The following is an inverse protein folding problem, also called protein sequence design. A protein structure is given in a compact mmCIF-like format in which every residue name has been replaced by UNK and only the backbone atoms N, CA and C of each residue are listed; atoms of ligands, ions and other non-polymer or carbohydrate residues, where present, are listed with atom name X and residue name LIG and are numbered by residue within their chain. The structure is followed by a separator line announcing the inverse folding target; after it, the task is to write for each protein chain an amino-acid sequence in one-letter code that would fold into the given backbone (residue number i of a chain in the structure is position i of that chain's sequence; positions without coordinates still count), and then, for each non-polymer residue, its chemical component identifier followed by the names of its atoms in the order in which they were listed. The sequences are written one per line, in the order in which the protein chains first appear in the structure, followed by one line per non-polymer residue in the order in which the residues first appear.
data_IF_269381115012
#
_entry.id   IF_269381115012
#
_cell.length_a   1.000
_cell.length_b   1.000
_cell.length_c   1.000
_cell.angle_alpha   90.00
_cell.angle_beta   90.00
_cell.angle_gamma   90.00
#
_symmetry.space_group_name_H-M   'P 1'
#
loop_
_entity.id
_entity.type
_entity.pdbx_description
1 polymer ?
#
# COMPACT_ATOMS: atom_id res chain seq x y z
N UNK A 1 -11.59 0.19 -8.11
CA UNK A 1 -10.63 -1.10 -8.12
C UNK A 1 -10.50 -1.37 -6.97
N UNK A 2 -10.09 -0.81 -5.95
CA UNK A 2 -9.49 -1.26 -4.65
C UNK A 2 -10.48 -2.25 -4.11
N UNK A 3 -11.88 -1.86 -3.78
CA UNK A 3 -12.60 -3.25 -3.40
C UNK A 3 -12.89 -4.32 -4.23
N UNK A 4 -12.45 -4.01 -5.92
CA UNK A 4 -12.57 -5.86 -6.35
C UNK A 4 -11.57 -6.54 -5.95
N UNK A 5 -10.31 -6.09 -6.22
CA UNK A 5 -9.06 -6.23 -5.70
C UNK A 5 -9.17 -7.01 -4.19
N UNK A 6 -9.48 -6.39 -3.07
CA UNK A 6 -9.80 -6.70 -2.05
C UNK A 6 -10.92 -8.13 -1.50
N UNK A 7 -11.54 -8.12 -2.52
CA UNK A 7 -12.15 -9.11 -2.70
C UNK A 7 -11.80 -10.65 -3.54
N UNK A 8 -10.84 -10.25 -4.51
CA UNK A 8 -9.73 -11.67 -4.91
C UNK A 8 -9.22 -11.92 -3.93
N UNK A 9 -8.68 -11.02 -3.03
CA UNK A 9 -7.26 -10.97 -1.76
C UNK A 9 -6.11 -10.51 -2.79
N UNK A 10 -6.02 -10.33 -3.92
CA UNK A 10 -5.14 -9.64 -4.33
C UNK A 10 -4.16 -8.63 -4.00
N UNK A 11 -3.16 -8.48 -3.69
CA UNK A 11 -2.19 -7.64 -3.32
C UNK A 11 -2.43 -5.92 -4.25
N UNK A 12 -2.61 -5.21 -3.73
CA UNK A 12 -2.64 -3.98 -4.16
C UNK A 12 -1.61 -3.44 -5.15
N UNK A 13 -0.46 -4.08 -4.59
CA UNK A 13 0.69 -3.99 -5.30
C UNK A 13 0.58 -4.46 -6.89
N UNK A 14 -0.07 -5.21 -7.38
CA UNK A 14 -0.24 -5.73 -8.70
C UNK A 14 -1.27 -4.64 -9.32
N UNK A 15 -2.07 -3.59 -8.49
CA UNK A 15 -2.01 -2.51 -9.75
C UNK A 15 -1.59 -1.46 -10.03
N UNK A 16 -0.63 -0.94 -9.25
CA UNK A 16 0.48 -0.38 -9.21
C UNK A 16 1.48 -0.54 -10.50
N UNK A 17 1.64 -2.11 -10.13
CA UNK A 17 3.11 -2.81 -10.86
C UNK A 17 2.50 -2.83 -12.16
N UNK A 18 1.33 -3.58 -12.79
CA UNK A 18 1.06 -3.87 -13.93
C UNK A 18 -0.60 -3.46 -14.37
N UNK A 19 -1.29 -3.26 -13.46
CA UNK A 19 -2.66 -2.52 -14.57
C UNK A 19 -2.53 -0.85 -14.60
N UNK A 20 -1.39 -0.54 -13.90
CA UNK A 20 -1.41 1.07 -13.85
C UNK A 20 -0.42 1.25 -15.20
N UNK A 21 0.71 0.62 -15.69
CA UNK A 21 1.36 0.73 -16.59
C UNK A 21 0.77 0.30 -18.01
N UNK A 22 -0.30 -0.32 -17.75
CA UNK A 22 -1.42 -0.85 -18.48
C UNK A 22 -2.52 0.06 -19.12
N UNK A 23 -2.71 0.50 -18.43
CA UNK A 23 -4.02 1.83 -18.27
C UNK A 23 -3.14 2.88 -18.93
N UNK A 24 -2.09 3.23 -18.63
CA UNK A 24 -1.30 4.61 -19.39
C UNK A 24 -1.35 4.29 -20.56
N UNK A 25 -0.36 2.53 -21.04
CA UNK A 25 -0.20 2.61 -22.49
C UNK A 25 -1.60 2.52 -23.36
N UNK A 26 -2.68 2.44 -22.31
CA UNK A 26 -4.02 2.19 -23.31
C UNK A 26 -4.43 4.02 -23.76
N UNK A 27 -4.77 4.49 -22.43
CA UNK A 27 -4.74 6.09 -22.87
C UNK A 27 -4.22 6.33 -23.56
N UNK A 28 -2.46 6.73 -23.52
CA UNK A 28 -1.74 7.22 -24.88
C UNK A 28 -1.82 7.30 -25.83
N UNK A 29 -1.92 5.45 -26.05
CA UNK A 29 -2.45 4.79 -27.83
C UNK A 29 -3.84 5.48 -28.40
N UNK A 30 -4.71 5.28 -27.23
CA UNK A 30 -6.20 5.37 -28.04
C UNK A 30 -6.36 6.53 -27.83
N UNK A 31 -6.39 7.80 -26.33
CA UNK A 31 -6.94 9.16 -26.96
C UNK A 31 -6.18 10.17 -26.89
N UNK A 32 -4.73 9.60 -26.56
CA UNK A 32 -3.62 10.75 -26.22
C UNK A 32 -2.93 11.16 -25.28
N UNK A 33 -1.60 11.20 -25.64
CA UNK A 33 -0.74 11.67 -24.29
C UNK A 33 -1.16 12.54 -23.10
N UNK A 34 -1.53 13.81 -23.77
CA UNK A 34 -1.98 14.82 -22.38
C UNK A 34 -3.55 14.17 -21.30
N UNK A 35 -3.92 13.21 -22.15
CA UNK A 35 -4.83 12.51 -20.82
C UNK A 35 -4.20 11.41 -20.07
N UNK A 36 -2.90 11.22 -20.04
CA UNK A 36 -2.37 10.06 -19.38
C UNK A 36 -2.34 10.90 -17.96
N UNK A 37 -1.92 12.44 -18.07
CA UNK A 37 -1.92 12.91 -16.60
C UNK A 37 -3.18 13.28 -15.54
N UNK A 38 -4.33 13.16 -16.52
CA UNK A 38 -5.53 13.45 -15.74
C UNK A 38 -5.65 11.84 -15.41
N UNK A 39 -5.49 10.89 -15.97
CA UNK A 39 -5.26 9.13 -15.62
C UNK A 39 -4.85 9.20 -13.89
N UNK A 40 -3.97 9.71 -14.25
CA UNK A 40 -2.90 9.92 -12.73
C UNK A 40 -3.50 10.82 -11.49
N UNK A 41 -4.23 11.47 -12.27
CA UNK A 41 -4.94 12.39 -10.89
C UNK A 41 -6.24 11.58 -10.18
N UNK A 42 -7.22 10.66 -11.41
CA UNK A 42 -8.03 10.00 -10.89
C UNK A 42 -7.80 8.23 -10.29
N UNK A 43 -6.62 7.99 -10.32
CA UNK A 43 -6.14 7.14 -9.95
C UNK A 43 -5.52 7.37 -8.34
N UNK A 44 -5.70 6.09 -7.52
CA UNK A 44 -5.07 6.40 -5.98
C UNK A 44 -3.83 5.35 -6.14
N UNK A 45 -2.40 5.84 -6.11
CA UNK A 45 -1.08 5.31 -5.97
C UNK A 45 -1.12 3.99 -4.90
N UNK A 46 -0.51 3.11 -5.19
CA UNK A 46 0.24 2.73 -4.36
C UNK A 46 0.69 3.21 -2.45
N UNK A 47 1.82 4.18 -2.47
CA UNK A 47 1.89 4.77 -1.40
C UNK A 47 0.82 5.35 -0.87
N UNK A 48 -0.25 5.92 -1.66
CA UNK A 48 -0.95 6.49 -0.77
C UNK A 48 -1.92 5.74 -0.21
N UNK A 49 -2.57 4.47 -0.52
CA UNK A 49 -3.24 3.62 -0.14
C UNK A 49 -2.40 3.41 1.21
N UNK A 50 -1.05 2.64 0.68
CA UNK A 50 -0.27 2.34 1.86
C UNK A 50 -0.49 3.40 3.26
N UNK A 51 -0.14 4.77 2.73
CA UNK A 51 0.00 5.48 3.60
C UNK A 51 -1.19 5.53 4.83
N UNK A 52 -2.44 5.57 4.02
CA UNK A 52 -4.14 5.61 4.86
C UNK A 52 -3.86 4.72 5.44
N UNK A 53 -3.51 3.57 4.85
CA UNK A 53 -3.42 1.89 6.11
C UNK A 53 -2.65 2.32 7.45
N UNK A 54 -1.50 2.74 7.10
CA UNK A 54 -0.66 2.70 8.17
C UNK A 54 -1.29 4.12 9.21
N UNK A 55 -1.94 5.21 8.58
CA UNK A 55 -2.19 6.51 9.85
C UNK A 55 -3.90 5.30 10.13
N UNK A 56 -4.84 4.89 9.63
CA UNK A 56 -5.80 3.70 9.84
C UNK A 56 -5.04 2.79 11.20
N UNK A 57 -4.02 2.12 10.73
CA UNK A 57 -3.47 1.05 12.25
C UNK A 57 -3.28 2.20 13.06
N UNK A 58 -2.65 3.30 13.07
CA UNK A 58 -1.97 4.09 13.95
C UNK A 58 -3.43 4.46 15.10
N UNK A 59 -4.19 4.98 14.50
CA UNK A 59 -5.68 5.66 14.85
C UNK A 59 -5.82 4.57 15.62
N UNK A 60 -6.24 3.46 15.17
CA UNK A 60 -6.52 2.06 15.73
C UNK A 60 -6.04 1.86 17.06
N UNK A 61 -4.89 1.53 17.00
CA UNK A 61 -3.75 0.99 17.96
C UNK A 61 -3.96 2.32 19.37
N UNK A 62 -4.07 3.85 19.15
CA UNK A 62 -4.43 4.39 19.97
C UNK A 62 -5.12 4.47 20.40
N UNK A 63 -6.45 4.25 19.74
CA UNK A 63 -7.94 4.38 20.01
C UNK A 63 -8.33 2.76 21.40
N UNK A 64 -7.54 1.79 20.85
CA UNK A 64 -7.33 0.62 22.01
C UNK A 64 -6.66 0.45 23.55
N UNK A 65 -5.04 1.22 23.00
CA UNK A 65 -4.49 1.73 24.17
C UNK A 65 -4.82 2.59 24.82
N UNK A 66 -6.03 3.51 24.60
CA UNK A 66 -6.39 4.52 25.34
C UNK A 66 -7.38 3.79 26.37
N UNK A 67 -8.61 3.08 25.40
CA UNK A 67 -9.71 2.28 26.16
C UNK A 67 -9.06 1.01 27.02
N UNK A 68 -7.63 0.20 27.12
CA UNK A 68 -7.09 -0.46 27.86
C UNK A 68 -6.23 0.36 28.99
N UNK A 69 -6.73 -0.17 30.39
CA UNK A 69 -6.32 -0.20 31.55
C UNK A 69 -5.21 -0.77 32.47
N UNK A 70 -4.83 -1.83 31.54
CA UNK A 70 -3.16 -2.40 31.63
C UNK A 70 -2.28 -1.88 30.78
N UNK A 71 -1.13 -1.31 32.26
CA UNK A 71 -0.15 -1.04 31.17
C UNK A 71 0.72 -2.19 30.48
N UNK A 72 0.54 -3.66 31.27
CA UNK A 72 1.01 -4.73 30.36
C UNK A 72 0.36 -5.35 29.23
N UNK A 73 -0.78 -4.41 28.61
CA UNK A 73 -1.51 -5.01 27.98
C UNK A 73 -1.32 -4.12 26.53
N UNK A 74 -0.85 -2.59 26.78
CA UNK A 74 -0.50 -1.58 26.52
C UNK A 74 0.66 -1.85 26.16
N UNK A 75 1.58 -2.14 26.47
CA UNK A 75 2.60 -2.74 25.82
C UNK A 75 3.23 -3.95 25.08
N UNK A 76 2.61 -4.94 25.34
CA UNK A 76 2.24 -5.98 24.16
C UNK A 76 1.71 -5.47 23.20
N UNK A 77 0.95 -4.46 23.00
CA UNK A 77 -0.10 -4.14 21.94
C UNK A 77 0.88 -3.09 21.03
N UNK A 78 1.83 -2.18 21.65
CA UNK A 78 2.35 -1.64 21.04
C UNK A 78 3.86 -2.31 19.89
N UNK A 79 4.42 -3.18 21.02
CA UNK A 79 5.26 -4.32 20.88
C UNK A 79 4.77 -5.05 18.95
N UNK A 80 3.72 -5.60 19.04
CA UNK A 80 2.69 -6.16 18.41
C UNK A 80 3.17 -5.73 16.93
N UNK A 81 2.41 -4.25 17.48
CA UNK A 81 1.94 -3.18 15.71
C UNK A 81 3.49 -3.07 15.12
N UNK A 82 4.72 -2.76 16.30
CA UNK A 82 5.99 -2.28 15.81
C UNK A 82 6.76 -3.46 15.24
N UNK A 83 6.43 -4.66 15.76
CA UNK A 83 6.71 -5.70 14.94
C UNK A 83 6.05 -6.54 13.88
N UNK A 84 5.21 -5.45 13.66
CA UNK A 84 3.79 -6.09 12.48
C UNK A 84 5.02 -5.22 11.17
N UNK A 85 5.11 -3.71 11.58
CA UNK A 85 5.94 -2.95 10.84
C UNK A 85 7.26 -3.65 10.03
N UNK A 86 8.04 -4.11 11.26
CA UNK A 86 8.79 -4.54 10.98
C UNK A 86 9.26 -5.68 9.90
N UNK A 87 8.19 -6.49 9.86
CA UNK A 87 7.66 -7.87 9.48
C UNK A 87 7.49 -7.29 7.87
N UNK A 88 6.84 -6.48 7.52
CA UNK A 88 5.90 -5.43 6.09
C UNK A 88 7.70 -4.62 5.96
N UNK A 89 8.17 -4.32 6.61
CA UNK A 89 9.35 -3.43 6.03
C UNK A 89 10.45 -4.43 5.05
N UNK A 90 10.65 -5.67 5.90
CA UNK A 90 11.38 -6.41 5.33
C UNK A 90 11.05 -7.70 5.00
N UNK A 91 9.56 -7.64 4.23
CA UNK A 91 9.02 -8.16 3.75
C UNK A 91 9.37 -7.32 1.92
N UNK A 92 9.45 -6.19 2.15
CA UNK A 92 9.41 -4.98 1.16
C UNK A 92 11.03 -5.33 0.54
N UNK A 93 11.78 -5.44 1.61
CA UNK A 93 13.77 -5.53 1.24
C UNK A 93 14.01 -6.20 0.49
N UNK A 94 12.64 -7.76 0.86
CA UNK A 94 13.78 -9.10 0.05
C UNK A 94 12.38 -9.19 -1.15
N UNK A 95 11.65 -8.32 -1.53
CA UNK A 95 11.01 -8.75 -2.50
C UNK A 95 11.05 -7.23 -3.66
N UNK A 96 11.91 -6.69 -3.35
CA UNK A 96 12.68 -5.68 -4.29
C UNK A 96 13.64 -7.10 -5.15
N UNK A 97 13.14 -7.54 -6.00
CA UNK A 97 14.29 -8.15 -6.77
C UNK A 97 15.60 -6.59 -7.41
N UNK A 98 16.99 -7.06 -6.90
CA UNK A 98 17.60 -5.84 -7.95
C UNK A 98 17.21 -5.90 -9.25
N UNK A 99 17.02 -4.80 -10.03
CA UNK A 99 17.15 -4.58 -10.96
C UNK A 99 18.47 -4.70 -11.53
N UNK A 100 18.71 -5.49 -11.81
CA UNK A 100 19.97 -6.22 -12.81
C UNK A 100 20.04 -5.20 -13.56
N UNK A 101 21.06 -3.96 -13.64
CA UNK A 101 21.18 -3.69 -14.71
C UNK A 101 21.79 -4.46 -15.58
N UNK A 102 21.33 -5.41 -16.83
CA UNK A 102 21.62 -5.39 -17.89
C UNK A 102 22.31 -4.89 -18.87
N UNK A 103 23.63 -4.40 -18.84
CA UNK A 103 24.66 -3.95 -19.66
C UNK A 103 24.21 -4.50 -20.94
#
# INVERSE_FOLDING_TARGET
MALRMARVMKPHTIVDKLLFPAAEDIVRVMIGEEFVNKLNGILIPNDAVRRRIADMSADNLDQIIEKTKSPFLTMVLQACYDAGLDFIDWHRMNHRKPLELNV
#
